data_IF_639936462834
#
_entry.id   IF_639936462834
#
_cell.length_a   1.000
_cell.length_b   1.000
_cell.length_c   1.000
_cell.angle_alpha   90.00
_cell.angle_beta   90.00
_cell.angle_gamma   90.00
#
_symmetry.space_group_name_H-M   'P 1'
#
loop_
_entity.id
_entity.type
_entity.pdbx_description
1 polymer ?
#
# COMPACT_ATOMS: atom_id res chain seq x y z
N UNK A 1 -3.41 3.90 -25.75
CA UNK A 1 -4.99 3.07 -25.26
C UNK A 1 -5.23 3.42 -24.21
N UNK A 2 -6.59 3.80 -24.10
CA UNK A 2 -7.41 4.43 -23.16
C UNK A 2 -8.00 2.75 -22.44
N UNK A 3 -7.70 2.65 -21.40
CA UNK A 3 -8.42 1.87 -20.57
C UNK A 3 -8.93 1.91 -19.59
N UNK A 4 -10.34 1.92 -20.51
CA UNK A 4 -11.87 2.25 -19.29
C UNK A 4 -11.91 1.40 -17.83
N UNK A 5 -11.74 1.73 -17.43
CA UNK A 5 -11.69 0.95 -16.06
C UNK A 5 -13.46 0.98 -15.54
N UNK A 6 -13.46 0.21 -16.04
CA UNK A 6 -15.14 -0.42 -15.10
C UNK A 6 -15.05 -0.05 -13.75
N UNK A 7 -15.91 0.97 -13.39
CA UNK A 7 -15.75 0.80 -12.04
C UNK A 7 -16.18 -0.51 -11.64
N UNK A 8 -15.42 -1.29 -11.12
CA UNK A 8 -16.00 -3.05 -10.52
C UNK A 8 -16.84 -2.45 -9.28
N UNK A 9 -17.82 -2.06 -9.00
CA UNK A 9 -18.69 -2.03 -7.42
C UNK A 9 -18.23 -3.38 -6.66
N UNK A 10 -17.32 -3.05 -5.55
CA UNK A 10 -16.86 -4.03 -4.57
C UNK A 10 -17.83 -3.90 -3.69
N UNK A 11 -18.63 -4.97 -3.33
CA UNK A 11 -19.38 -5.47 -2.22
C UNK A 11 -18.36 -5.79 -1.07
N UNK A 12 -17.70 -5.28 -0.81
CA UNK A 12 -17.34 -5.64 0.30
C UNK A 12 -17.64 -6.00 2.01
N UNK A 13 -18.93 -4.83 1.72
CA UNK A 13 -19.45 -5.48 2.79
C UNK A 13 -20.94 -5.99 2.27
N UNK A 14 -21.57 -7.10 2.69
CA UNK A 14 -22.68 -7.81 3.08
C UNK A 14 -23.88 -7.51 3.89
N UNK A 15 -25.04 -8.11 4.04
CA UNK A 15 -25.94 -7.71 4.81
C UNK A 15 -25.48 -8.30 6.59
N UNK A 16 -24.13 -9.38 6.48
CA UNK A 16 -23.68 -9.28 7.77
C UNK A 16 -22.22 -8.88 8.29
N UNK A 17 -22.09 -8.05 7.36
CA UNK A 17 -20.61 -7.26 7.89
C UNK A 17 -19.78 -7.76 6.26
N UNK A 18 -18.28 -7.30 6.93
CA UNK A 18 -17.50 -8.02 5.66
C UNK A 18 -17.05 -9.52 5.54
N UNK A 19 -17.04 -9.83 4.38
CA UNK A 19 -16.52 -10.92 4.24
C UNK A 19 -14.87 -11.20 4.62
N UNK A 20 -14.59 -12.33 5.73
CA UNK A 20 -13.41 -12.46 6.40
C UNK A 20 -12.66 -13.23 5.45
N UNK A 21 -11.08 -13.15 5.78
CA UNK A 21 -9.67 -13.66 4.89
C UNK A 21 -9.96 -13.19 3.14
N UNK A 22 -10.48 -12.33 2.74
CA UNK A 22 -10.15 -11.61 1.45
C UNK A 22 -9.21 -11.14 1.22
N UNK A 23 -8.97 -11.43 -0.35
CA UNK A 23 -7.61 -11.23 -0.77
C UNK A 23 -7.83 -10.19 -1.99
N UNK A 24 -7.16 -8.72 -2.03
CA UNK A 24 -8.37 -8.20 -3.26
C UNK A 24 -6.67 -7.80 -4.15
N UNK A 25 -6.39 -7.63 -5.39
CA UNK A 25 -5.72 -8.00 -6.01
C UNK A 25 -5.46 -6.26 -6.83
N UNK A 26 -5.46 -5.53 -6.19
CA UNK A 26 -5.71 -3.90 -6.73
C UNK A 26 -5.04 -3.07 -6.12
N UNK A 27 -5.14 -1.87 -6.53
CA UNK A 27 -4.41 -0.44 -6.21
C UNK A 27 -4.86 -0.07 -4.77
N UNK A 28 -4.32 -0.15 -3.45
CA UNK A 28 -4.86 0.09 -2.19
C UNK A 28 -6.13 1.37 -2.01
N UNK A 29 -5.52 2.90 -2.94
CA UNK A 29 -6.43 3.52 -2.98
C UNK A 29 -7.93 3.61 -3.26
N UNK A 30 -7.79 2.81 -4.40
CA UNK A 30 -9.00 2.50 -4.89
C UNK A 30 -9.98 1.45 -4.00
N UNK A 31 -9.46 0.81 -3.26
CA UNK A 31 -10.01 -0.27 -2.88
C UNK A 31 -10.44 0.18 -1.45
N UNK A 32 -9.95 1.43 -0.64
CA UNK A 32 -9.83 1.96 0.57
C UNK A 32 -11.46 2.65 0.43
N UNK A 33 -12.08 3.38 -0.78
CA UNK A 33 -12.62 4.26 -1.15
C UNK A 33 -13.88 3.13 -1.27
N UNK A 34 -13.89 1.93 -1.14
CA UNK A 34 -15.45 1.03 -0.78
C UNK A 34 -15.26 0.48 0.60
N UNK A 35 -14.51 0.74 1.27
CA UNK A 35 -14.41 0.65 2.52
C UNK A 35 -15.33 1.82 3.35
N UNK A 36 -16.32 0.92 4.35
CA UNK A 36 -17.40 1.64 5.48
C UNK A 36 -16.19 2.89 6.16
N UNK A 37 -16.57 4.20 6.51
CA UNK A 37 -15.84 4.87 7.29
C UNK A 37 -15.87 3.97 8.77
N UNK A 38 -14.93 4.58 10.22
CA UNK A 38 -15.08 3.64 11.16
C UNK A 38 -15.90 2.25 11.33
N UNK A 39 -14.75 1.44 10.05
CA UNK A 39 -15.49 0.26 10.21
C UNK A 39 -14.45 -1.08 10.60
N UNK A 40 -12.37 -0.69 10.91
CA UNK A 40 -12.15 -1.28 10.63
C UNK A 40 -11.07 -1.14 12.15
N UNK A 41 -10.83 -2.58 12.62
CA UNK A 41 -10.27 -2.26 14.22
C UNK A 41 -9.14 -2.13 14.04
N UNK A 42 -7.98 -2.11 13.48
CA UNK A 42 -6.54 -2.16 13.37
C UNK A 42 -6.47 -2.09 11.55
N UNK A 43 -4.80 -1.37 11.61
CA UNK A 43 -4.41 -1.21 10.15
C UNK A 43 -3.06 -1.98 10.56
N UNK A 44 -2.72 -2.68 9.69
CA UNK A 44 -1.11 -2.75 9.74
C UNK A 44 -0.59 -2.59 8.18
N UNK A 45 0.40 -1.96 7.99
CA UNK A 45 1.04 -1.52 6.82
C UNK A 45 2.32 -1.36 6.70
N UNK A 46 2.89 -2.11 5.82
CA UNK A 46 4.12 -2.39 5.32
C UNK A 46 4.08 -1.68 3.77
N UNK A 47 4.12 -0.14 3.58
CA UNK A 47 4.12 1.05 2.34
C UNK A 47 5.85 0.75 1.98
N UNK A 48 5.93 1.72 0.71
CA UNK A 48 7.60 1.58 0.27
C UNK A 48 7.84 2.31 0.67
N UNK A 49 9.49 2.38 0.52
CA UNK A 49 10.29 3.32 1.56
C UNK A 49 10.76 4.08 0.80
N UNK A 50 10.79 4.11 -0.64
CA UNK A 50 11.48 5.66 -1.23
C UNK A 50 13.06 5.09 -1.49
N UNK A 51 13.51 3.72 -1.21
CA UNK A 51 14.91 3.12 -0.68
C UNK A 51 15.46 3.06 -1.67
N UNK A 52 15.05 2.72 -3.03
CA UNK A 52 15.28 1.92 -4.20
C UNK A 52 16.09 2.78 -5.40
N UNK A 53 16.27 4.29 -5.17
CA UNK A 53 16.57 4.93 -5.63
C UNK A 53 18.24 4.81 -4.89
N UNK A 54 18.51 4.66 -4.08
CA UNK A 54 20.08 4.27 -3.74
C UNK A 54 20.69 3.66 -4.41
N UNK A 55 21.69 4.02 -4.55
CA UNK A 55 22.93 3.26 -5.50
C UNK A 55 23.82 2.22 -3.89
N UNK A 56 23.00 2.27 -2.84
CA UNK A 56 24.07 1.41 -1.58
C UNK A 56 23.97 0.51 -1.59
N UNK A 57 24.86 -0.49 -2.07
CA UNK A 57 25.46 -1.56 -2.19
C UNK A 57 26.24 -1.94 -0.83
N UNK A 58 26.28 -2.84 -0.33
CA UNK A 58 27.12 -2.99 0.83
C UNK A 58 27.95 -4.24 0.21
N UNK A 59 29.21 -4.51 -0.06
CA UNK A 59 29.54 -6.00 -0.41
C UNK A 59 29.89 -6.98 0.95
N UNK A 60 29.74 -8.03 1.36
CA UNK A 60 29.92 -8.68 2.28
C UNK A 60 30.95 -9.89 2.20
N UNK A 61 31.66 -9.54 0.65
CA UNK A 61 32.38 -10.68 0.43
C UNK A 61 33.32 -10.71 1.43
N UNK A 62 33.81 -10.05 2.12
CA UNK A 62 34.90 -10.59 3.32
C UNK A 62 34.47 -11.39 4.55
N UNK A 63 33.15 -11.23 4.88
CA UNK A 63 32.30 -12.11 5.91
C UNK A 63 31.51 -13.30 5.78
N UNK A 64 30.72 -13.46 4.57
CA UNK A 64 30.64 -14.51 4.14
C UNK A 64 28.76 -14.46 3.75
N UNK A 65 28.71 -12.95 4.24
CA UNK A 65 26.97 -13.03 4.15
C UNK A 65 26.39 -12.26 2.74
N UNK A 66 25.35 -12.27 2.02
CA UNK A 66 24.88 -11.86 1.10
C UNK A 66 24.85 -10.04 0.65
N UNK A 67 25.53 -10.10 -0.20
CA UNK A 67 25.39 -8.47 -0.59
C UNK A 67 24.60 -7.45 -0.13
N UNK A 68 23.55 -6.79 0.44
CA UNK A 68 23.54 -6.04 0.51
C UNK A 68 22.48 -4.70 -0.35
N UNK A 69 21.28 -5.01 -1.22
CA UNK A 69 20.91 -4.17 -1.90
C UNK A 69 19.55 -3.58 -1.46
N UNK A 70 19.20 -2.25 -1.68
CA UNK A 70 18.48 -1.55 -1.52
C UNK A 70 17.44 -1.10 -2.55
N UNK A 71 17.94 -1.57 -3.81
CA UNK A 71 16.74 -1.55 -5.05
C UNK A 71 15.74 -2.40 -5.06
N UNK A 72 14.92 -2.41 -4.56
CA UNK A 72 13.37 -3.40 -4.39
C UNK A 72 12.91 -3.62 -5.46
N UNK A 73 12.84 -2.21 -6.13
CA UNK A 73 11.99 -2.35 -7.34
C UNK A 73 11.22 -0.66 -7.42
N UNK A 74 10.62 -1.28 -9.15
CA UNK A 74 10.30 0.02 -9.55
C UNK A 74 8.69 0.75 -8.73
N UNK A 75 8.13 -0.08 -7.59
CA UNK A 75 7.60 -0.16 -6.68
C UNK A 75 7.89 0.83 -5.90
N UNK A 76 8.93 0.59 -5.92
CA UNK A 76 9.61 1.89 -4.30
C UNK A 76 10.13 3.03 -4.89
N UNK A 77 10.03 3.65 -5.80
CA UNK A 77 10.63 4.87 -6.52
C UNK A 77 9.63 5.90 -7.33
N UNK A 78 9.98 6.54 -6.37
CA UNK A 78 9.02 8.12 -6.15
C UNK A 78 9.56 9.15 -6.19
N UNK A 79 9.49 10.16 -6.88
CA UNK A 79 9.44 11.50 -6.66
C UNK A 79 9.64 11.97 -5.59
N UNK A 80 10.45 12.94 -4.34
CA UNK A 80 10.04 13.35 -3.16
C UNK A 80 8.37 13.84 -2.99
N UNK A 81 7.74 14.53 -4.16
CA UNK A 81 6.49 15.22 -4.14
C UNK A 81 5.28 13.57 -4.37
N UNK A 82 5.49 13.13 -5.18
CA UNK A 82 4.88 11.97 -5.50
C UNK A 82 4.58 11.30 -3.95
N UNK A 83 6.18 10.69 -3.35
CA UNK A 83 5.89 10.25 -2.32
C UNK A 83 5.00 10.38 -1.27
N UNK A 84 5.20 11.85 -1.05
CA UNK A 84 4.78 12.76 0.07
C UNK A 84 3.43 12.68 -0.19
N UNK A 85 2.83 13.01 -1.41
CA UNK A 85 1.19 12.79 -2.00
C UNK A 85 0.71 11.69 -1.60
N UNK A 86 1.11 10.32 -2.20
CA UNK A 86 0.96 9.05 -1.97
C UNK A 86 0.48 8.80 -0.69
N UNK A 87 1.33 9.00 0.43
CA UNK A 87 1.58 8.74 1.66
C UNK A 87 0.18 9.37 2.61
N UNK A 88 0.19 10.87 2.04
CA UNK A 88 -0.75 11.56 2.89
C UNK A 88 -2.01 10.83 2.63
N UNK A 89 -2.15 10.73 1.20
CA UNK A 89 -3.70 9.68 0.60
C UNK A 89 -3.87 8.69 1.39
N UNK A 90 -2.91 7.85 1.32
CA UNK A 90 -3.57 6.54 1.53
C UNK A 90 -3.14 6.36 3.42
N UNK A 91 -2.31 7.09 3.95
CA UNK A 91 -2.78 7.58 5.54
C UNK A 91 -4.12 8.08 5.90
N UNK A 92 -4.68 8.82 5.16
CA UNK A 92 -5.80 9.90 4.98
C UNK A 92 -7.08 8.76 5.47
N UNK A 93 -7.22 8.03 4.14
CA UNK A 93 -7.94 6.64 4.00
C UNK A 93 -7.97 5.51 5.43
N UNK A 94 -6.62 5.39 5.62
CA UNK A 94 -6.52 4.48 6.72
C UNK A 94 -7.23 5.26 8.07
N UNK A 95 -6.84 6.18 8.46
CA UNK A 95 -7.63 7.00 9.73
C UNK A 95 -9.27 7.14 9.42
N UNK A 96 -9.46 7.50 7.91
CA UNK A 96 -11.30 7.50 7.64
C UNK A 96 -11.90 6.34 7.94
N UNK A 97 -11.23 4.81 7.97
CA UNK A 97 -11.92 3.80 7.62
C UNK A 97 -11.75 2.86 9.31
N UNK A 98 -10.75 3.76 10.02
CA UNK A 98 -10.37 3.03 11.47
C UNK A 98 -11.36 3.60 12.69
N UNK A 99 -12.01 2.65 13.07
CA UNK A 99 -13.27 2.84 14.44
C UNK A 99 -12.75 4.20 15.09
N UNK A 100 -13.27 5.27 15.68
CA UNK A 100 -13.40 5.93 16.45
C UNK A 100 -13.22 5.35 18.03
N UNK A 101 -12.34 5.49 18.40
CA UNK A 101 -12.35 4.92 20.16
C UNK A 101 -13.18 5.89 21.59
#
# INVERSE_FOLDING_TARGET
MKNSTKEKNLNIFNNKGFALNQIYNMHCLELMKNIRDNSIDLIFADPPYNLSKSKFKIKFAKSGGSDLNTNKGKWDNFSAEDYEEFTKRWTRECFRVLKTN
#
